data_IF_390619814301
#
_entry.id   IF_390619814301
#
_cell.length_a   1.000
_cell.length_b   1.000
_cell.length_c   1.000
_cell.angle_alpha   90.00
_cell.angle_beta   90.00
_cell.angle_gamma   90.00
#
_symmetry.space_group_name_H-M   'P 1'
#
loop_
_entity.id
_entity.type
_entity.pdbx_description
1 polymer ?
#
# COMPACT_ATOMS: atom_id res chain seq x y z
N UNK A 1 2.82 -15.93 20.16
CA UNK A 1 2.51 -14.84 18.94
C UNK A 1 1.93 -13.55 18.71
N UNK A 2 1.45 -13.03 20.19
CA UNK A 2 0.78 -11.87 20.56
C UNK A 2 1.79 -10.81 20.86
N UNK A 3 3.28 -11.41 21.28
CA UNK A 3 4.51 -10.31 21.37
C UNK A 3 4.51 -10.27 20.02
N UNK A 4 4.85 -10.91 19.19
CA UNK A 4 5.28 -10.77 17.68
C UNK A 4 3.73 -10.23 16.89
N UNK A 5 3.11 -10.07 16.96
CA UNK A 5 1.80 -9.50 16.24
C UNK A 5 1.80 -8.19 16.59
N UNK A 6 1.88 -7.86 18.22
CA UNK A 6 2.35 -6.27 18.66
C UNK A 6 3.31 -5.91 18.00
N UNK A 7 4.88 -6.15 18.24
CA UNK A 7 5.76 -5.55 17.83
C UNK A 7 5.71 -5.42 16.19
N UNK A 8 5.35 -6.10 15.13
CA UNK A 8 5.45 -6.03 13.44
C UNK A 8 4.47 -5.45 13.23
N UNK A 9 3.17 -5.41 13.93
CA UNK A 9 1.84 -4.02 14.10
C UNK A 9 2.09 -2.89 14.03
N UNK A 10 3.38 -2.73 14.92
CA UNK A 10 3.74 -1.47 15.40
C UNK A 10 4.38 -0.89 14.31
N UNK A 11 5.49 -1.75 13.52
CA UNK A 11 6.38 -1.37 12.81
C UNK A 11 5.64 -0.84 11.62
N UNK A 12 4.12 -2.01 11.02
CA UNK A 12 4.03 -1.93 9.76
C UNK A 12 2.85 -0.82 9.84
N UNK A 13 2.77 0.22 11.08
CA UNK A 13 1.31 1.30 11.59
C UNK A 13 -0.35 0.34 10.84
N UNK A 14 -0.14 -0.79 11.33
CA UNK A 14 -1.01 -1.75 11.85
C UNK A 14 -1.94 -1.53 13.15
N UNK A 15 -3.03 -0.67 12.90
CA UNK A 15 -3.70 -0.08 14.22
C UNK A 15 -3.04 0.98 15.55
N UNK A 16 -1.42 0.64 15.12
CA UNK A 16 -0.99 1.87 15.96
C UNK A 16 -0.29 2.71 14.96
N UNK A 17 -0.78 3.39 14.17
CA UNK A 17 -0.50 3.97 13.46
C UNK A 17 -0.19 5.75 14.04
N UNK A 18 -0.22 6.57 14.62
CA UNK A 18 -0.34 7.73 14.74
C UNK A 18 1.24 8.42 15.05
N UNK A 19 2.24 7.81 15.20
CA UNK A 19 3.68 7.87 14.73
C UNK A 19 3.65 8.61 13.16
N UNK A 20 3.10 7.47 12.03
CA UNK A 20 3.50 7.81 10.78
C UNK A 20 2.67 9.15 10.13
N UNK A 21 1.98 9.49 10.34
CA UNK A 21 1.46 10.81 9.21
C UNK A 21 2.23 11.93 10.13
N UNK A 22 2.40 11.85 11.75
CA UNK A 22 3.31 12.62 12.23
C UNK A 22 4.47 12.97 11.46
N UNK A 23 5.43 12.15 11.10
CA UNK A 23 6.54 11.71 10.85
C UNK A 23 6.82 11.73 9.58
N UNK A 24 5.93 11.40 8.39
CA UNK A 24 6.01 11.82 7.38
C UNK A 24 5.79 13.11 6.55
N UNK A 25 5.19 13.85 7.77
CA UNK A 25 4.52 15.38 7.28
C UNK A 25 5.78 15.93 7.14
N UNK A 26 7.07 15.64 7.98
CA UNK A 26 7.92 16.27 8.47
C UNK A 26 9.36 16.30 7.75
N UNK A 27 8.94 15.21 6.92
CA UNK A 27 10.48 14.59 6.11
C UNK A 27 10.01 15.04 4.90
N UNK A 28 12.01 15.16 4.44
CA UNK A 28 11.84 15.41 2.93
C UNK A 28 11.41 14.57 1.88
N UNK A 29 10.94 14.93 0.85
CA UNK A 29 10.51 14.28 -0.63
C UNK A 29 11.02 12.70 -0.28
N UNK A 30 12.73 12.99 -0.88
CA UNK A 30 13.09 11.67 -0.96
C UNK A 30 13.34 10.66 0.43
N UNK A 31 13.78 11.19 1.39
CA UNK A 31 13.08 10.26 2.50
C UNK A 31 11.73 9.86 3.08
N UNK A 32 11.03 10.71 3.16
CA UNK A 32 9.35 10.34 2.68
C UNK A 32 8.99 9.19 1.68
N UNK A 33 9.50 9.16 0.78
CA UNK A 33 9.23 8.12 -0.43
C UNK A 33 9.92 6.85 0.05
N UNK A 34 11.32 6.95 0.54
CA UNK A 34 12.24 5.27 1.11
C UNK A 34 11.46 5.29 1.89
N UNK A 35 10.95 5.76 3.33
CA UNK A 35 10.28 5.33 3.91
C UNK A 35 9.21 4.51 3.95
N UNK A 36 8.00 5.05 3.53
CA UNK A 36 6.77 5.09 3.29
C UNK A 36 6.86 3.54 2.07
N UNK A 37 7.98 3.40 1.22
CA UNK A 37 8.09 2.45 0.23
C UNK A 37 8.63 0.93 1.40
N UNK A 38 9.14 1.27 1.81
CA UNK A 38 10.10 0.36 2.61
C UNK A 38 9.66 -0.04 4.43
N UNK A 39 9.76 0.79 5.23
CA UNK A 39 9.72 0.85 6.61
C UNK A 39 8.70 0.10 6.62
N UNK A 40 7.13 0.81 6.46
CA UNK A 40 6.21 -0.15 6.71
C UNK A 40 5.96 -1.62 6.08
N UNK A 41 6.24 -1.82 5.24
CA UNK A 41 6.74 -3.19 4.56
C UNK A 41 7.25 -4.13 4.58
N UNK A 42 8.43 -3.98 5.34
CA UNK A 42 8.98 -4.53 6.44
C UNK A 42 8.07 -5.22 7.57
N UNK A 43 7.28 -4.36 8.01
CA UNK A 43 6.40 -4.79 8.79
C UNK A 43 5.58 -5.75 8.81
N UNK A 44 5.07 -5.62 7.67
CA UNK A 44 3.93 -6.67 7.07
C UNK A 44 4.67 -7.64 6.06
N UNK A 45 5.97 -7.65 5.98
CA UNK A 45 6.63 -9.19 5.53
C UNK A 45 6.61 -9.69 6.11
N UNK A 46 7.14 -9.10 7.79
CA UNK A 46 7.55 -10.25 8.78
C UNK A 46 6.36 -10.88 9.45
N UNK A 47 4.90 -10.12 9.48
CA UNK A 47 3.76 -10.42 9.58
C UNK A 47 3.28 -11.74 8.60
N UNK A 48 3.79 -11.51 7.47
CA UNK A 48 3.42 -12.74 6.11
C UNK A 48 4.35 -13.75 6.59
N UNK A 49 5.31 -13.50 6.77
CA UNK A 49 6.51 -14.56 6.91
C UNK A 49 6.24 -15.56 7.86
N UNK A 50 6.15 -15.02 9.60
CA UNK A 50 5.72 -15.50 10.88
C UNK A 50 4.01 -16.07 11.13
N UNK A 51 3.10 -14.88 10.62
CA UNK A 51 2.40 -16.13 10.75
C UNK A 51 1.61 -17.06 9.22
N UNK A 52 2.27 -17.02 8.32
CA UNK A 52 2.28 -18.30 7.34
C UNK A 52 3.52 -19.56 7.76
N UNK A 53 4.58 -19.53 8.81
CA UNK A 53 5.41 -20.25 8.75
C UNK A 53 5.45 -20.94 10.17
N UNK A 54 5.05 -19.89 11.09
CA UNK A 54 5.80 -20.07 12.33
C UNK A 54 4.27 -19.99 13.12
N UNK A 55 3.37 -19.69 13.57
CA UNK A 55 2.11 -19.19 14.03
C UNK A 55 1.16 -19.87 13.59
N UNK A 56 0.72 -21.27 12.69
CA UNK A 56 -0.28 -21.58 12.31
C UNK A 56 -0.87 -23.12 12.91
N UNK A 57 -0.65 -22.92 14.70
CA UNK A 57 -1.15 -23.83 15.20
C UNK A 57 -2.67 -23.72 15.71
N UNK A 58 -2.79 -22.25 15.62
CA UNK A 58 -4.18 -21.83 15.74
C UNK A 58 -4.95 -20.97 14.73
N UNK A 59 -4.93 -21.30 13.56
CA UNK A 59 -5.28 -20.27 12.00
C UNK A 59 -6.74 -19.69 12.17
N UNK A 60 -7.63 -20.09 12.78
CA UNK A 60 -8.78 -19.81 13.17
C UNK A 60 -8.65 -18.88 14.11
N UNK A 61 -8.22 -18.23 15.39
CA UNK A 61 -7.94 -17.73 16.50
C UNK A 61 -7.44 -16.16 15.57
N UNK A 62 -6.05 -16.58 14.64
CA UNK A 62 -5.30 -15.87 14.74
C UNK A 62 -5.39 -15.12 13.65
N UNK A 63 -5.41 -15.29 12.42
CA UNK A 63 -6.10 -14.99 11.01
C UNK A 63 -7.47 -14.07 11.35
N UNK A 64 -8.51 -14.43 12.16
CA UNK A 64 -9.71 -13.55 12.56
C UNK A 64 -9.01 -12.37 12.94
N UNK A 65 -8.37 -12.35 14.16
CA UNK A 65 -7.23 -11.41 14.72
C UNK A 65 -7.05 -10.29 13.84
N UNK A 66 -6.29 -11.02 13.10
CA UNK A 66 -5.74 -10.22 11.90
C UNK A 66 -6.45 -9.82 10.82
N UNK A 67 -7.64 -10.40 10.73
CA UNK A 67 -9.13 -9.70 9.58
C UNK A 67 -9.60 -8.15 10.13
N UNK A 68 -9.77 -8.89 11.66
CA UNK A 68 -10.71 -7.44 12.42
C UNK A 68 -9.70 -6.35 12.84
N UNK A 69 -8.01 -6.50 12.73
CA UNK A 69 -6.99 -4.96 12.97
C UNK A 69 -7.14 -4.57 11.34
N UNK A 70 -7.17 -5.26 9.97
CA UNK A 70 -6.76 -4.90 8.87
C UNK A 70 -8.63 -4.19 8.60
N UNK A 71 -9.27 -4.57 9.17
CA UNK A 71 -11.09 -3.98 8.58
C UNK A 71 -10.45 -2.58 9.56
N UNK A 72 -9.74 -2.52 11.06
CA UNK A 72 -9.80 -1.03 11.66
C UNK A 72 -8.68 -0.32 10.82
N UNK A 73 -7.78 -1.26 10.54
CA UNK A 73 -6.67 0.10 10.00
C UNK A 73 -7.42 0.37 8.89
N UNK A 74 -7.92 -0.02 7.60
CA UNK A 74 -8.93 0.06 6.48
C UNK A 74 -9.70 1.68 7.05
N UNK A 75 -10.63 1.39 7.91
CA UNK A 75 -10.95 2.71 8.42
C UNK A 75 -10.73 3.76 8.64
N UNK A 76 -9.73 3.65 9.97
CA UNK A 76 -9.25 4.43 10.10
C UNK A 76 -8.24 5.38 9.01
N UNK A 77 -7.79 4.80 7.84
CA UNK A 77 -7.06 5.06 6.87
C UNK A 77 -7.82 5.88 5.89
N UNK A 78 -9.16 5.22 5.44
CA UNK A 78 -10.12 5.87 4.65
C UNK A 78 -10.98 7.27 5.63
N UNK A 79 -11.08 7.41 6.50
CA UNK A 79 -11.36 8.86 7.32
C UNK A 79 -9.88 9.71 7.28
N UNK A 80 -8.94 9.26 7.44
CA UNK A 80 -7.80 10.18 7.86
C UNK A 80 -7.19 10.56 5.96
N UNK A 81 -7.58 10.30 5.00
CA UNK A 81 -7.39 10.66 3.76
C UNK A 81 -8.77 11.57 3.38
N UNK A 82 -9.49 11.53 4.08
CA UNK A 82 -10.54 12.70 3.84
C UNK A 82 -10.34 13.56 4.89
N UNK A 83 -9.91 13.56 5.88
CA UNK A 83 -10.55 14.70 7.00
C UNK A 83 -9.12 15.58 6.61
N UNK A 84 -7.72 15.70 6.23
CA UNK A 84 -6.83 16.42 5.98
C UNK A 84 -6.46 16.80 4.52
N UNK A 85 -6.46 17.99 4.97
CA UNK A 85 -6.09 19.31 3.74
C UNK A 85 -4.65 18.97 3.45
N UNK A 86 -3.94 18.70 4.67
CA UNK A 86 -2.22 18.70 4.08
C UNK A 86 -2.03 17.09 3.27
N UNK A 87 -1.73 17.45 1.95
CA UNK A 87 -1.12 16.63 1.16
C UNK A 87 -0.22 15.34 1.73
N UNK A 88 0.65 15.88 2.15
CA UNK A 88 1.76 15.01 3.27
C UNK A 88 0.59 14.14 3.98
N UNK A 89 0.01 14.09 4.69
CA UNK A 89 -0.77 13.75 6.02
C UNK A 89 -1.64 12.95 5.00
N UNK A 90 -2.38 13.49 3.59
CA UNK A 90 -2.96 12.70 2.88
C UNK A 90 -2.81 11.42 2.44
N UNK A 91 -0.97 11.53 1.93
CA UNK A 91 -0.28 10.17 1.22
C UNK A 91 0.04 8.92 2.36
N UNK A 92 0.38 9.95 3.63
CA UNK A 92 0.66 9.22 4.95
C UNK A 92 -0.58 7.84 5.41
N UNK A 93 -1.57 8.82 4.85
CA UNK A 93 -2.81 7.91 5.42
C UNK A 93 -3.03 6.68 4.41
N UNK A 94 -2.81 7.27 3.13
CA UNK A 94 -2.58 6.53 2.06
C UNK A 94 -1.79 5.06 2.18
N UNK A 95 -0.85 4.98 3.24
CA UNK A 95 0.09 3.99 3.46
C UNK A 95 -0.71 2.87 4.43
N UNK A 96 -1.37 3.86 5.57
CA UNK A 96 -2.21 3.15 6.46
C UNK A 96 -2.87 2.38 5.91
N UNK A 97 -3.92 2.75 4.70
CA UNK A 97 -5.23 2.02 3.74
C UNK A 97 -4.35 0.77 3.72
N UNK A 98 -3.26 1.23 2.66
CA UNK A 98 -2.62 -0.05 2.11
C UNK A 98 -2.27 -1.13 2.93
N UNK A 99 -1.83 -0.46 3.67
CA UNK A 99 -1.18 -2.03 4.69
C UNK A 99 -2.58 -2.94 5.33
N UNK A 100 -3.72 -2.28 5.75
CA UNK A 100 -5.21 -2.83 5.61
C UNK A 100 -5.15 -3.80 4.69
N UNK A 101 -5.24 -3.47 3.36
CA UNK A 101 -5.13 -4.42 2.45
C UNK A 101 -4.36 -5.93 2.61
N UNK A 102 -3.17 -5.32 2.59
CA UNK A 102 -2.27 -6.38 2.69
C UNK A 102 -2.37 -7.63 3.59
N UNK A 103 -2.60 -6.60 4.96
CA UNK A 103 -3.10 -7.72 6.01
C UNK A 103 -4.34 -8.28 5.80
N UNK A 104 -5.51 -7.66 5.42
CA UNK A 104 -6.98 -8.52 5.29
C UNK A 104 -6.14 -9.70 4.07
N UNK A 105 -6.09 -9.49 2.84
CA UNK A 105 -4.98 -10.74 2.25
C UNK A 105 -4.31 -12.21 2.95
N UNK A 106 -3.39 -11.64 4.25
CA UNK A 106 -3.24 -12.50 4.79
C UNK A 106 -4.51 -13.00 5.96
N UNK A 107 -4.67 -12.28 6.19
CA UNK A 107 -5.74 -12.35 7.03
C UNK A 107 -6.72 -13.74 6.49
N UNK A 108 -7.13 -13.82 5.44
CA UNK A 108 -7.94 -14.64 4.61
C UNK A 108 -7.32 -16.34 5.03
N UNK A 109 -5.87 -16.37 5.14
CA UNK A 109 -5.60 -17.84 4.72
C UNK A 109 -5.89 -18.57 3.68
N UNK A 110 -5.69 -17.90 2.56
CA UNK A 110 -6.24 -18.73 1.21
C UNK A 110 -4.98 -18.58 0.39
N UNK A 111 -4.71 -19.27 -0.47
CA UNK A 111 -3.70 -19.29 -1.53
C UNK A 111 -3.77 -18.15 -2.56
N UNK A 112 -5.11 -17.98 -2.92
CA UNK A 112 -4.79 -16.27 -3.26
C UNK A 112 -4.82 -15.00 -2.65
N UNK A 113 -5.38 -15.32 -1.20
CA UNK A 113 -5.37 -13.86 -0.56
C UNK A 113 -4.09 -13.87 -0.17
N UNK A 114 -3.04 -14.85 0.06
CA UNK A 114 -1.38 -14.67 0.20
C UNK A 114 -0.71 -14.46 -0.95
N UNK A 115 -1.56 -14.79 -2.13
CA UNK A 115 -0.32 -14.59 -3.24
C UNK A 115 -0.73 -12.90 -3.15
N UNK A 116 -2.19 -12.07 -3.47
CA UNK A 116 -2.34 -10.98 -3.65
C UNK A 116 -1.68 -10.00 -2.68
N UNK A 117 -1.61 -10.37 -1.71
CA UNK A 117 -0.91 -9.76 -0.35
C UNK A 117 -0.05 -9.35 -0.15
N UNK A 118 1.00 -10.74 -1.21
CA UNK A 118 2.57 -10.55 -1.29
C UNK A 118 2.87 -9.19 -2.66
N UNK A 119 1.71 -9.99 -3.94
CA UNK A 119 1.87 -9.03 -5.20
C UNK A 119 1.62 -7.90 -4.44
N UNK A 120 0.39 -7.66 -3.63
CA UNK A 120 0.28 -6.54 -3.15
C UNK A 120 0.92 -5.37 -2.80
N UNK A 121 1.85 -5.42 -2.09
CA UNK A 121 3.01 -5.64 -1.25
C UNK A 121 4.16 -5.29 -1.99
N UNK A 122 4.50 -5.54 -2.83
CA UNK A 122 5.77 -5.25 -4.12
C UNK A 122 5.56 -4.07 -4.74
N UNK A 123 3.59 -4.32 -5.69
CA UNK A 123 3.19 -3.06 -5.96
C UNK A 123 3.24 -2.01 -5.23
N UNK A 124 2.37 -1.82 -3.65
CA UNK A 124 2.69 -0.75 -2.46
C UNK A 124 3.97 -0.47 -3.05
N UNK A 125 4.94 -0.75 -3.13
CA UNK A 125 6.62 -0.30 -2.76
C UNK A 125 6.66 0.96 -3.84
N UNK A 126 6.57 0.41 -5.30
CA UNK A 126 6.60 1.24 -6.27
C UNK A 126 5.44 2.61 -6.35
N UNK A 127 4.24 1.98 -6.20
CA UNK A 127 3.11 3.00 -6.40
C UNK A 127 3.44 3.81 -5.06
N UNK A 128 4.21 3.61 -3.66
CA UNK A 128 3.74 4.56 -2.79
C UNK A 128 5.38 5.69 -2.98
N UNK A 129 6.37 5.15 -3.77
CA UNK A 129 7.25 5.93 -4.32
C UNK A 129 6.58 6.83 -4.89
N UNK A 130 6.50 6.81 -6.26
CA UNK A 130 6.05 7.64 -6.74
C UNK A 130 4.57 8.76 -6.44
N UNK A 131 3.69 8.12 -5.17
CA UNK A 131 3.00 8.96 -4.80
C UNK A 131 3.68 10.27 -4.08
N UNK A 132 4.29 9.81 -2.79
CA UNK A 132 5.49 10.54 -2.45
C UNK A 132 6.24 11.55 -3.31
N UNK A 133 7.08 10.91 -4.41
CA UNK A 133 7.59 12.01 -5.46
C UNK A 133 6.62 13.02 -5.97
N UNK A 134 5.27 12.45 -6.22
CA UNK A 134 4.22 13.60 -7.29
C UNK A 134 4.17 14.84 -6.38
N UNK A 135 3.81 14.37 -4.91
CA UNK A 135 3.33 15.21 -4.10
C UNK A 135 4.67 15.99 -3.39
N UNK A 136 5.63 15.45 -3.34
CA UNK A 136 6.61 16.18 -2.41
C UNK A 136 7.23 17.22 -3.90
N UNK A 137 6.83 17.04 -5.29
CA UNK A 137 7.40 17.70 -6.25
C UNK A 137 6.25 18.59 -6.35
N UNK A 138 5.12 18.54 -6.07
CA UNK A 138 4.04 19.33 -5.82
C UNK A 138 4.18 20.43 -5.19
N UNK A 139 4.58 19.96 -3.28
CA UNK A 139 5.19 20.62 -2.26
C UNK A 139 6.21 21.58 -3.07
N UNK A 140 7.12 21.34 -3.57
CA UNK A 140 8.34 21.88 -4.35
C UNK A 140 8.09 22.94 -4.95
N UNK A 141 7.38 22.34 -6.09
CA UNK A 141 6.54 23.68 -7.14
C UNK A 141 6.27 24.72 -6.76
N UNK A 142 4.96 24.47 -5.89
CA UNK A 142 3.82 25.65 -4.99
C UNK A 142 4.60 26.30 -3.80
N UNK A 143 5.53 25.57 -2.71
CA UNK A 143 5.48 25.77 -1.35
C UNK A 143 4.90 25.67 -0.38
N UNK A 144 3.38 25.10 -0.97
CA UNK A 144 2.29 24.79 -0.35
C UNK A 144 2.02 23.16 -0.07
N UNK A 145 1.43 23.44 1.20
CA UNK A 145 0.99 21.70 2.11
C UNK A 145 -0.25 21.52 1.74
N UNK A 146 -1.12 22.28 1.79
CA UNK A 146 -2.41 22.61 1.99
C UNK A 146 -2.71 22.47 0.05
N UNK A 147 -3.91 21.62 0.04
CA UNK A 147 -4.20 21.35 -1.92
C UNK A 147 -4.97 22.79 -2.07
N UNK A 148 -5.81 23.39 -1.22
CA UNK A 148 -6.59 24.32 -1.30
C UNK A 148 -5.99 25.91 -2.01
N UNK A 149 -4.90 25.71 -2.01
CA UNK A 149 -3.78 26.89 -2.51
C UNK A 149 -2.99 26.33 -3.57
N UNK A 150 -3.21 25.49 -4.09
CA UNK A 150 -2.68 24.47 -5.48
C UNK A 150 -3.60 25.02 -6.49
N UNK A 151 -4.25 25.53 -7.01
CA UNK A 151 -5.07 26.01 -8.00
C UNK A 151 -4.54 25.96 -9.48
N UNK A 152 -4.48 25.64 -10.88
CA UNK A 152 -3.60 26.72 -11.66
C UNK A 152 -2.55 25.53 -12.29
N UNK A 153 -2.29 24.62 -11.85
CA UNK A 153 -1.34 23.91 -12.03
C UNK A 153 -1.12 23.30 -13.82
N UNK A 154 -2.75 22.84 -14.08
CA UNK A 154 -2.55 22.20 -15.43
C UNK A 154 -2.34 22.86 -16.43
N UNK A 155 -2.08 24.19 -16.70
CA UNK A 155 -1.27 25.12 -17.96
C UNK A 155 -0.16 24.84 -17.41
N UNK A 156 0.84 24.78 -16.73
CA UNK A 156 2.00 25.22 -16.58
C UNK A 156 3.11 23.35 -17.05
N UNK A 157 2.07 22.53 -16.48
CA UNK A 157 3.30 20.91 -16.07
C UNK A 157 1.91 20.02 -16.37
N UNK A 158 1.61 19.80 -17.79
CA UNK A 158 0.61 19.03 -18.51
C UNK A 158 1.65 17.17 -17.75
N UNK A 159 2.71 17.08 -17.86
CA UNK A 159 3.53 15.70 -17.68
C UNK A 159 3.42 15.34 -16.13
N UNK A 160 3.00 16.45 -15.39
CA UNK A 160 2.72 15.71 -14.15
C UNK A 160 1.94 15.50 -13.72
N UNK A 161 0.49 15.87 -14.11
CA UNK A 161 -1.16 15.73 -14.30
C UNK A 161 -0.29 13.84 -15.25
N UNK A 162 -0.13 13.70 -15.72
CA UNK A 162 -0.05 12.40 -16.29
C UNK A 162 0.46 11.04 -15.05
N UNK A 163 1.69 11.38 -14.45
CA UNK A 163 2.08 11.19 -13.07
C UNK A 163 1.14 10.55 -12.29
N UNK A 164 0.41 12.06 -11.99
CA UNK A 164 -0.64 12.02 -11.04
C UNK A 164 -2.23 11.26 -10.71
N UNK A 165 -2.26 10.91 -12.44
CA UNK A 165 -3.63 10.15 -12.84
C UNK A 165 -2.52 8.55 -12.79
N UNK A 166 -1.70 8.38 -12.92
CA UNK A 166 -0.92 6.94 -12.96
C UNK A 166 -1.34 6.57 -11.57
N UNK A 167 -0.80 7.27 -10.63
CA UNK A 167 -1.08 7.00 -9.51
C UNK A 167 -2.04 6.54 -8.82
N UNK A 168 -3.21 7.72 -9.15
CA UNK A 168 -4.67 7.61 -8.60
C UNK A 168 -5.29 6.04 -9.54
N UNK A 169 -5.43 6.06 -10.49
CA UNK A 169 -5.49 4.46 -11.20
C UNK A 169 -4.64 3.49 -10.21
N UNK A 170 -3.34 3.15 -10.43
CA UNK A 170 -2.53 2.20 -9.48
C UNK A 170 -2.88 2.03 -7.97
N UNK A 171 -3.71 3.03 -7.45
CA UNK A 171 -3.91 2.95 -5.94
C UNK A 171 -5.09 2.67 -6.25
N UNK A 172 -6.31 3.21 -7.05
CA UNK A 172 -7.79 2.71 -7.03
C UNK A 172 -7.77 1.16 -7.63
N UNK A 173 -6.42 0.34 -8.09
CA UNK A 173 -6.90 -1.03 -8.84
C UNK A 173 -7.77 -0.95 -9.96
N UNK A 174 -7.27 0.40 -11.01
CA UNK A 174 -7.91 0.02 -12.21
C UNK A 174 -7.15 -0.60 -13.21
N UNK A 175 -7.83 -1.40 -13.94
CA UNK A 175 -7.18 -1.78 -15.28
C UNK A 175 -6.43 -0.84 -16.03
N UNK A 176 -5.53 -0.78 -16.79
CA UNK A 176 -4.45 -1.69 -16.66
C UNK A 176 -3.16 -1.70 -15.93
N UNK A 177 -3.38 -0.89 -14.97
CA UNK A 177 -2.39 -0.57 -13.70
C UNK A 177 -2.41 -1.32 -12.94
N UNK A 178 -0.37 -1.93 -12.17
CA UNK A 178 -0.20 -3.01 -11.15
C UNK A 178 -1.30 -3.11 -10.32
N UNK A 179 -1.98 -2.66 -9.74
CA UNK A 179 -2.85 -2.44 -8.39
C UNK A 179 -4.36 -3.23 -8.56
N UNK A 180 -4.52 -3.52 -9.86
CA UNK A 180 -5.72 -4.34 -10.22
C UNK A 180 -5.49 -5.59 -10.19
N UNK A 181 -4.32 -6.66 -10.39
CA UNK A 181 -4.45 -8.04 -10.04
C UNK A 181 -4.17 -8.16 -8.93
N UNK A 182 -3.21 -7.71 -7.77
CA UNK A 182 -3.49 -7.99 -6.27
C UNK A 182 -4.65 -7.74 -5.82
N UNK A 183 -5.28 -6.53 -6.08
CA UNK A 183 -6.43 -6.37 -5.45
C UNK A 183 -7.63 -7.41 -5.69
N UNK A 184 -7.66 -8.13 -6.66
CA UNK A 184 -8.44 -9.34 -7.46
C UNK A 184 -7.97 -11.00 -6.26
N UNK A 185 -6.64 -10.77 -6.75
CA UNK A 185 -6.60 -11.99 -6.00
C UNK A 185 -6.88 -11.82 -4.09
N UNK A 186 -6.95 -10.65 -3.81
CA UNK A 186 -6.79 -10.08 -2.21
C UNK A 186 -8.42 -10.59 -1.67
N UNK A 187 -9.35 -9.93 -2.84
CA UNK A 187 -11.16 -10.45 -3.48
C UNK A 187 -11.39 -11.51 -3.18
N UNK A 188 -10.63 -12.53 -4.36
CA UNK A 188 -10.99 -14.28 -4.13
C UNK A 188 -10.32 -14.57 -2.81
N UNK A 189 -9.51 -14.28 -2.13
CA UNK A 189 -9.23 -14.72 -1.05
C UNK A 189 -10.30 -14.76 0.41
N UNK A 190 -11.01 -13.24 0.41
CA UNK A 190 -11.48 -12.50 1.11
C UNK A 190 -13.01 -13.22 0.88
N UNK A 191 -13.42 -13.97 -0.07
CA UNK A 191 -14.70 -14.45 -0.67
C UNK A 191 -14.66 -15.98 -0.12
N UNK A 192 -13.07 -16.78 -0.70
CA UNK A 192 -13.00 -18.09 -0.55
C UNK A 192 -13.15 -18.29 1.06
N UNK A 193 -12.86 -17.56 1.93
CA UNK A 193 -12.76 -17.58 3.37
C UNK A 193 -13.99 -17.08 3.95
N UNK A 194 -15.01 -16.93 2.95
CA UNK A 194 -16.10 -16.26 3.69
C UNK A 194 -16.27 -14.87 3.72
N UNK A 195 -15.03 -13.76 4.53
CA UNK A 195 -14.90 -12.74 4.91
C UNK A 195 -15.79 -11.58 4.19
N UNK A 196 -16.83 -11.45 3.61
CA UNK A 196 -17.80 -10.23 3.15
C UNK A 196 -17.35 -9.08 3.50
N UNK A 197 -17.40 -8.84 4.86
CA UNK A 197 -17.11 -7.82 5.70
C UNK A 197 -15.69 -6.65 5.29
N UNK A 198 -14.89 -7.74 5.26
CA UNK A 198 -13.28 -7.63 5.21
C UNK A 198 -13.28 -6.85 3.19
N UNK A 199 -14.12 -7.52 2.56
CA UNK A 199 -13.92 -7.48 1.17
C UNK A 199 -14.93 -6.22 1.02
N UNK A 200 -15.80 -5.94 1.57
CA UNK A 200 -17.11 -4.68 1.07
C UNK A 200 -15.79 -3.51 1.66
N UNK A 201 -15.58 -3.62 3.33
CA UNK A 201 -14.49 -2.26 3.37
C UNK A 201 -13.51 -2.63 2.34
N UNK A 202 -12.81 -3.29 1.76
CA UNK A 202 -11.77 -3.29 1.47
C UNK A 202 -11.58 -2.28 -0.37
N UNK A 203 -13.43 -2.73 -0.65
CA UNK A 203 -14.20 -2.21 -2.33
C UNK A 203 -14.46 -0.67 -1.51
N UNK A 204 -14.67 -0.37 -0.47
CA UNK A 204 -15.31 0.95 -0.20
C UNK A 204 -13.94 2.01 0.17
N UNK A 205 -13.27 1.30 0.94
CA UNK A 205 -11.84 2.59 1.42
C UNK A 205 -10.98 2.28 0.20
N UNK A 206 -10.90 1.50 -0.48
CA UNK A 206 -10.64 1.79 -2.12
C UNK A 206 -11.11 2.86 -2.92
N UNK A 207 -12.12 2.85 -2.89
CA UNK A 207 -12.89 4.13 -3.79
C UNK A 207 -12.35 5.18 -3.10
N UNK A 208 -12.44 5.53 -1.46
CA UNK A 208 -12.09 6.53 -0.99
C UNK A 208 -10.84 6.73 -0.69
N UNK A 209 -9.78 5.82 -0.97
CA UNK A 209 -8.56 6.34 -1.48
C UNK A 209 -8.29 7.20 -2.53
N UNK A 210 -9.29 6.47 -3.88
CA UNK A 210 -8.48 6.85 -4.81
C UNK A 210 -9.88 8.38 -5.13
N UNK A 211 -10.88 8.51 -4.56
CA UNK A 211 -11.53 9.54 -4.37
C UNK A 211 -10.75 10.95 -4.08
N UNK A 212 -10.25 10.40 -2.97
CA UNK A 212 -8.92 11.50 -2.08
C UNK A 212 -8.41 12.29 -2.78
N UNK A 213 -7.00 11.59 -3.77
CA UNK A 213 -6.76 11.48 -5.15
C UNK A 213 -7.08 12.59 -6.01
N UNK A 214 -8.53 12.24 -6.40
CA UNK A 214 -8.82 12.49 -7.37
C UNK A 214 -9.55 14.05 -7.05
N UNK A 215 -10.07 14.07 -5.68
CA UNK A 215 -10.58 15.31 -5.05
C UNK A 215 -8.58 16.55 -5.09
N UNK A 216 -7.61 16.12 -4.52
CA UNK A 216 -6.31 16.80 -4.62
C UNK A 216 -5.93 17.11 -6.15
N UNK A 217 -5.94 16.24 -6.80
CA UNK A 217 -6.03 16.73 -8.21
C UNK A 217 -7.27 17.31 -9.01
N UNK A 218 -8.18 17.20 -8.67
CA UNK A 218 -9.26 17.87 -9.38
C UNK A 218 -9.28 19.69 -9.05
N UNK A 219 -9.17 19.93 -7.96
CA UNK A 219 -8.64 21.17 -7.25
C UNK A 219 -7.46 21.80 -7.79
N UNK A 220 -6.84 21.19 -7.61
CA UNK A 220 -5.40 21.31 -8.58
C UNK A 220 -5.32 22.14 -10.25
N UNK A 221 -6.06 21.58 -10.60
CA UNK A 221 -5.97 21.68 -12.37
C UNK A 221 -6.99 22.36 -12.45
N UNK A 222 -8.34 22.59 -11.72
CA UNK A 222 -9.69 23.77 -12.11
C UNK A 222 -10.37 24.14 -10.99
N UNK A 223 -9.58 24.19 -9.99
CA UNK A 223 -9.76 25.25 -8.91
C UNK A 223 -9.26 26.43 -9.42
N UNK A 224 -10.45 27.15 -9.28
CA UNK A 224 -10.11 28.62 -9.34
C UNK A 224 -8.98 29.34 -8.88
N UNK A 225 -8.10 30.36 -8.90
CA UNK A 225 -6.95 31.13 -8.39
C UNK A 225 -7.83 32.02 -7.63
N UNK A 226 -8.56 32.02 -6.57
CA UNK A 226 -9.11 32.65 -5.72
C UNK A 226 -7.52 33.61 -5.14
N UNK A 227 -7.23 34.84 -5.11
CA UNK A 227 -5.87 35.85 -4.83
C UNK A 227 -5.15 35.38 -5.31
N UNK A 228 -3.83 34.95 -4.44
CA UNK A 228 -2.52 35.22 -4.79
C UNK A 228 -2.42 34.25 -5.59
N UNK A 229 -1.22 34.58 -7.37
CA UNK A 229 -1.26 33.77 -8.31
C UNK A 229 0.46 32.95 -7.41
N UNK A 230 -0.11 32.12 -6.91
CA UNK A 230 0.66 31.03 -6.43
C UNK A 230 2.05 30.59 -7.61
N UNK A 231 3.42 31.40 -7.38
CA UNK A 231 4.48 31.33 -8.58
C UNK A 231 5.45 29.94 -8.91
N UNK A 232 4.88 29.17 -8.98
CA UNK A 232 4.87 27.65 -9.32
C UNK A 232 6.57 27.86 -9.97
N UNK A 233 7.58 26.65 -9.18
CA UNK A 233 8.36 27.00 -9.70
C UNK A 233 8.83 25.85 -10.72
N UNK A 234 9.55 25.62 -11.76
CA UNK A 234 9.74 24.83 -13.08
C UNK A 234 10.14 23.44 -12.02
N UNK A 235 9.72 22.47 -12.63
CA UNK A 235 10.10 20.85 -11.99
C UNK A 235 11.34 20.88 -12.76
N UNK A 236 12.42 20.16 -11.74
CA UNK A 236 13.58 19.58 -12.32
C UNK A 236 14.04 18.75 -13.36
N UNK A 237 14.65 18.91 -13.91
CA UNK A 237 14.61 17.75 -15.23
C UNK A 237 15.17 15.99 -14.34
N UNK A 238 15.60 16.15 -13.52
CA UNK A 238 15.73 14.85 -12.86
C UNK A 238 14.63 14.29 -12.27
N UNK A 239 13.66 15.18 -11.92
CA UNK A 239 12.39 14.13 -10.97
C UNK A 239 11.42 14.29 -12.29
N UNK A 240 11.62 15.17 -13.18
CA UNK A 240 10.88 14.66 -14.45
C UNK A 240 11.28 13.30 -15.27
N UNK A 241 12.71 13.03 -14.96
CA UNK A 241 13.32 11.73 -15.15
C UNK A 241 12.76 10.43 -14.20
N UNK A 242 12.92 10.98 -13.29
CA UNK A 242 12.80 9.90 -11.82
C UNK A 242 10.75 9.71 -12.14
N UNK A 243 9.77 10.60 -12.26
CA UNK A 243 8.84 10.42 -12.32
C UNK A 243 8.33 9.39 -13.14
N UNK A 244 9.27 9.62 -14.76
CA UNK A 244 9.02 8.70 -16.08
C UNK A 244 9.36 7.48 -15.72
N UNK A 245 10.28 6.83 -15.51
CA UNK A 245 10.92 5.52 -14.70
C UNK A 245 9.62 5.27 -14.37
N UNK A 246 9.38 5.12 -13.05
CA UNK A 246 8.18 5.03 -11.97
C UNK A 246 7.05 4.93 -12.73
N UNK A 247 6.06 5.54 -13.37
CA UNK A 247 5.20 5.69 -14.27
C UNK A 247 5.10 4.10 -15.38
N UNK A 248 6.49 4.39 -16.05
CA UNK A 248 6.19 3.18 -16.97
C UNK A 248 6.83 1.54 -16.21
N UNK A 249 7.57 1.46 -15.04
CA UNK A 249 7.82 0.48 -13.97
C UNK A 249 6.36 -0.21 -14.00
N UNK A 250 5.20 1.06 -13.64
CA UNK A 250 3.75 0.20 -12.74
C UNK A 250 2.70 0.21 -13.91
N UNK A 251 3.11 0.98 -15.20
CA UNK A 251 2.66 0.11 -16.29
C UNK A 251 3.11 -1.52 -16.90
N UNK A 252 4.42 -1.41 -16.50
CA UNK A 252 4.91 -2.70 -16.86
C UNK A 252 4.48 -3.83 -16.18
N UNK A 253 4.41 -3.33 -14.95
CA UNK A 253 3.89 -4.11 -13.82
C UNK A 253 2.66 -4.92 -14.23
N UNK A 254 1.81 -3.77 -14.71
CA UNK A 254 0.29 -4.09 -14.49
C UNK A 254 -0.19 -5.05 -16.12
N UNK A 255 0.88 -5.05 -17.11
CA UNK A 255 0.89 -5.73 -18.59
C UNK A 255 1.29 -6.84 -18.24
N UNK A 256 2.77 -6.93 -17.70
CA UNK A 256 3.16 -8.07 -17.25
C UNK A 256 2.73 -8.87 -15.85
N UNK A 257 1.23 -9.03 -15.29
CA UNK A 257 0.86 -9.42 -13.91
C UNK A 257 0.92 -10.61 -14.16
N UNK A 258 0.78 -11.35 -15.75
CA UNK A 258 0.79 -12.75 -15.52
C UNK A 258 2.26 -13.55 -15.01
N UNK A 259 3.49 -12.65 -15.31
CA UNK A 259 5.14 -13.73 -15.20
C UNK A 259 5.00 -12.53 -13.34
N UNK A 260 4.20 -11.88 -13.15
CA UNK A 260 4.68 -11.37 -11.66
C UNK A 260 3.53 -12.58 -10.81
N UNK A 261 2.83 -12.86 -11.29
CA UNK A 261 1.33 -13.84 -10.25
C UNK A 261 2.35 -15.17 -10.48
N UNK A 262 3.29 -15.36 -11.17
CA UNK A 262 4.10 -16.73 -11.58
C UNK A 262 4.22 -16.66 -10.47
N UNK A 263 5.46 -15.62 -9.92
CA UNK A 263 6.60 -15.35 -9.02
C UNK A 263 6.41 -15.49 -7.44
N UNK A 264 5.00 -14.56 -7.34
CA UNK A 264 4.49 -14.63 -5.91
C UNK A 264 3.73 -15.75 -5.87
N UNK A 265 3.04 -16.43 -6.58
CA UNK A 265 2.51 -17.64 -6.44
C UNK A 265 3.57 -19.06 -6.08
N UNK A 266 4.74 -18.72 -6.78
CA UNK A 266 5.98 -19.86 -6.40
C UNK A 266 6.20 -19.49 -5.05
N UNK A 267 6.51 -18.12 -4.34
CA UNK A 267 6.75 -17.18 -3.21
C UNK A 267 5.48 -17.73 -2.65
N UNK A 268 4.36 -17.84 -2.60
CA UNK A 268 3.29 -18.31 -1.59
C UNK A 268 3.24 -19.70 -1.49
N UNK A 269 3.35 -20.75 -2.25
CA UNK A 269 3.34 -22.14 -2.40
C UNK A 269 4.52 -22.59 -1.43
N UNK A 270 5.58 -21.82 -1.59
CA UNK A 270 6.62 -21.90 -0.41
C UNK A 270 6.31 -21.60 0.84
N UNK A 271 5.74 -20.77 1.05
CA UNK A 271 4.98 -20.08 2.95
C UNK A 271 4.09 -20.87 3.10
N UNK A 272 3.30 -21.46 2.03
CA UNK A 272 2.02 -22.28 2.79
C UNK A 272 2.38 -23.77 2.72
N UNK A 273 3.29 -24.20 2.02
CA UNK A 273 3.96 -25.88 2.00
C UNK A 273 4.60 -25.79 3.19
N UNK A 274 3.42 -26.05 4.55
CA UNK A 274 3.53 -26.33 5.86
C UNK A 274 3.92 -28.11 5.90
N UNK A 275 3.93 -28.90 5.11
CA UNK A 275 4.18 -30.23 4.82
C UNK A 275 5.88 -30.51 5.12
N UNK A 276 6.42 -29.63 4.22
CA UNK A 276 7.87 -29.62 3.83
C UNK A 276 8.51 -29.45 4.93
N UNK A 277 8.30 -28.53 5.73
CA UNK A 277 9.20 -27.82 6.95
C UNK A 277 8.82 -28.63 8.01
N UNK A 278 7.26 -28.79 8.81
CA UNK A 278 7.58 -29.84 9.54
C UNK A 278 7.33 -31.17 9.76
N UNK A 279 7.51 -31.96 8.23
CA UNK A 279 8.50 -32.91 8.23
C UNK A 279 9.65 -33.21 8.31
N UNK A 280 10.48 -32.22 7.57
CA UNK A 280 11.90 -31.74 8.00
C UNK A 280 12.20 -32.01 9.27
N UNK A 281 11.65 -31.04 10.50
CA UNK A 281 11.46 -30.78 11.58
C UNK A 281 11.15 -32.12 12.64
N UNK A 282 10.21 -32.28 12.13
CA UNK A 282 9.51 -33.89 12.56
C UNK A 282 10.71 -35.39 12.48
N UNK A 283 11.01 -35.34 11.25
CA UNK A 283 12.13 -36.56 10.94
C UNK A 283 13.11 -36.11 11.86
N UNK A 284 13.87 -34.61 11.83
CA UNK A 284 15.23 -34.80 12.89
C UNK A 284 15.16 -34.79 14.18
N UNK A 285 13.62 -34.14 14.74
CA UNK A 285 13.34 -34.73 16.28
C UNK A 285 13.38 -36.29 16.50
N UNK A 286 12.38 -37.21 15.25
CA UNK A 286 12.90 -38.63 15.25
C UNK A 286 14.13 -39.27 15.34
N UNK A 287 14.76 -38.30 14.95
CA UNK A 287 16.19 -38.79 14.43
C UNK A 287 17.05 -38.94 15.87
N UNK A 288 16.99 -37.73 16.40
CA UNK A 288 17.71 -37.00 17.44
C UNK A 288 16.61 -37.96 18.94
N UNK A 289 16.02 -38.19 18.85
CA UNK A 289 15.14 -38.89 19.94
C UNK A 289 15.33 -40.88 19.57
N UNK A 290 16.02 -41.22 18.77
CA UNK A 290 16.89 -42.43 18.52
C UNK A 290 17.97 -43.05 19.18
N UNK A 291 18.72 -41.65 19.12
CA UNK A 291 20.03 -41.74 19.95
C UNK A 291 20.13 -41.23 21.19
#
# INVERSE_FOLDING_TARGET
>A
SLVFLVAFSSKAALVIFMWLPKAYAVLNTELAALFAALMTKVGAYALIRFFTLLFDHHPSVTHTLLVFMACITMIIGAFGVIAYKDIKKIAAYQVILSIGFIILGLGSHTIPGVNGAIFYLANDIIVKTLLFFVIGSLVYMSGYRNYQYLSGLAKREPFFGVAFVVVIFAIGGVPPFSGFPSKVLIFQGAITNGNYIGLALMIVTSLIAMYSLFRVMFIMYFGDADGEQVQFRPLPIYRKGLLSVLVVVILAMGIAAPVVLKVTEDATNLNMKEDVFQKNVNTHLKEVNRK
#
